data_IF_589607579018
#
_entry.id   IF_589607579018
#
_cell.length_a   1.000
_cell.length_b   1.000
_cell.length_c   1.000
_cell.angle_alpha   90.00
_cell.angle_beta   90.00
_cell.angle_gamma   90.00
#
_symmetry.space_group_name_H-M   'P 1'
#
loop_
_entity.id
_entity.type
_entity.pdbx_description
1 polymer ?
#
# COMPACT_ATOMS: atom_id res chain seq x y z
N UNK A 1 -8.59 18.25 -5.43
CA UNK A 1 -7.63 19.15 -5.80
C UNK A 1 -8.41 20.00 -6.86
N UNK A 2 -9.09 19.50 -7.75
CA UNK A 2 -9.96 20.91 -8.96
C UNK A 2 -10.70 21.23 -8.13
N UNK A 3 -11.71 20.81 -7.47
CA UNK A 3 -12.62 21.81 -7.08
C UNK A 3 -12.10 22.83 -6.11
N UNK A 4 -11.68 22.97 -5.41
CA UNK A 4 -10.67 23.69 -4.47
C UNK A 4 -9.77 24.32 -4.93
N UNK A 5 -9.12 24.21 -6.72
CA UNK A 5 -8.50 24.58 -7.17
C UNK A 5 -8.99 25.79 -8.27
N UNK A 6 -10.48 25.62 -8.64
CA UNK A 6 -11.58 26.06 -9.36
C UNK A 6 -12.51 27.12 -8.31
N UNK A 7 -11.66 27.51 -7.18
CA UNK A 7 -12.27 28.43 -6.44
C UNK A 7 -13.21 27.87 -5.16
N UNK A 8 -13.75 26.75 -5.48
CA UNK A 8 -14.86 26.37 -4.28
C UNK A 8 -14.21 26.41 -2.69
N UNK A 9 -14.78 26.70 -1.91
CA UNK A 9 -14.65 26.75 -0.56
C UNK A 9 -14.58 25.13 -0.01
N UNK A 10 -13.78 24.47 0.86
CA UNK A 10 -13.57 23.16 1.27
C UNK A 10 -14.86 22.52 1.24
N UNK A 11 -16.03 22.94 2.06
CA UNK A 11 -17.36 22.24 2.30
C UNK A 11 -18.05 21.97 0.72
N UNK A 12 -18.01 22.93 0.00
CA UNK A 12 -18.66 22.95 -0.99
C UNK A 12 -18.01 22.06 -2.08
N UNK A 13 -16.57 21.93 -2.06
CA UNK A 13 -16.08 20.94 -2.82
C UNK A 13 -16.35 19.61 -2.36
N UNK A 14 -16.58 19.47 -1.17
CA UNK A 14 -16.48 17.69 -0.05
C UNK A 14 -17.86 17.46 -0.42
N UNK A 15 -18.76 18.19 -0.59
CA UNK A 15 -20.63 17.71 -0.77
C UNK A 15 -19.96 17.49 -2.40
N UNK A 16 -19.91 18.38 -3.45
CA UNK A 16 -19.08 17.62 -4.95
C UNK A 16 -18.84 16.68 -4.46
N UNK A 17 -17.85 16.41 -4.32
CA UNK A 17 -17.01 15.19 -4.60
C UNK A 17 -17.71 14.46 -3.52
N UNK A 18 -18.88 14.10 -2.45
CA UNK A 18 -19.88 13.14 -2.06
C UNK A 18 -20.81 12.69 -2.68
N UNK A 19 -21.26 14.02 -3.97
CA UNK A 19 -22.10 13.15 -4.76
C UNK A 19 -21.43 12.99 -5.81
N UNK A 20 -20.40 12.87 -6.45
CA UNK A 20 -19.68 12.25 -7.50
C UNK A 20 -18.79 10.93 -7.43
N UNK A 21 -18.42 10.62 -5.89
CA UNK A 21 -18.05 9.14 -5.83
C UNK A 21 -18.80 8.52 -5.37
N UNK A 22 -20.26 8.69 -5.12
CA UNK A 22 -21.35 8.04 -5.29
C UNK A 22 -21.00 6.65 -5.66
N UNK A 23 -20.91 6.75 -7.30
CA UNK A 23 -20.86 5.50 -8.58
C UNK A 23 -19.76 4.42 -8.17
N UNK A 24 -18.28 4.90 -7.43
CA UNK A 24 -17.01 4.39 -7.03
C UNK A 24 -17.46 3.51 -5.96
N UNK A 25 -17.60 4.16 -4.81
CA UNK A 25 -18.14 4.05 -3.44
C UNK A 25 -19.25 4.64 -3.01
N UNK A 26 -20.40 3.97 -2.54
CA UNK A 26 -21.44 4.32 -2.05
C UNK A 26 -21.36 4.74 -0.45
N UNK A 27 -20.19 3.65 0.12
CA UNK A 27 -19.58 3.87 1.61
C UNK A 27 -19.05 5.20 2.33
N UNK A 28 -18.23 5.56 1.10
CA UNK A 28 -17.36 7.03 1.32
C UNK A 28 -18.44 7.83 0.92
N UNK A 29 -19.15 7.96 0.09
CA UNK A 29 -20.31 9.08 -0.46
C UNK A 29 -21.18 9.26 0.72
N UNK A 30 -22.06 8.48 1.59
CA UNK A 30 -22.35 8.63 2.69
C UNK A 30 -21.98 8.93 3.38
N UNK A 31 -20.11 8.88 4.20
CA UNK A 31 -19.74 9.14 4.83
C UNK A 31 -19.24 10.80 4.65
N UNK A 32 -18.88 11.29 3.64
CA UNK A 32 -18.96 12.58 3.13
C UNK A 32 -19.89 13.59 3.49
N UNK A 33 -21.42 12.74 2.90
CA UNK A 33 -22.52 13.32 3.57
C UNK A 33 -22.93 13.51 4.53
N UNK A 34 -22.48 12.71 5.92
CA UNK A 34 -22.63 12.78 6.83
C UNK A 34 -21.83 14.03 7.35
N UNK A 35 -20.84 14.09 7.12
CA UNK A 35 -19.60 15.22 7.63
C UNK A 35 -20.19 16.55 7.15
N UNK A 36 -20.77 16.77 6.35
CA UNK A 36 -21.22 17.85 5.68
C UNK A 36 -22.48 18.05 6.76
N UNK A 37 -23.45 16.84 6.59
CA UNK A 37 -24.54 17.01 7.75
C UNK A 37 -24.30 17.86 9.30
N UNK A 38 -23.33 17.09 9.94
CA UNK A 38 -22.80 17.24 11.16
C UNK A 38 -22.18 18.57 11.56
N UNK A 39 -21.73 19.15 10.50
CA UNK A 39 -21.27 20.85 9.69
C UNK A 39 -22.62 21.59 9.68
N UNK A 40 -23.74 21.52 9.50
CA UNK A 40 -24.53 21.83 9.33
C UNK A 40 -26.28 22.27 10.36
N UNK A 41 -25.56 20.48 11.36
CA UNK A 41 -26.15 20.43 12.66
C UNK A 41 -25.18 21.27 13.44
N UNK A 42 -24.32 22.27 13.48
CA UNK A 42 -23.71 23.26 14.16
C UNK A 42 -22.51 22.20 14.98
N UNK A 43 -22.09 21.38 14.30
CA UNK A 43 -20.45 21.14 14.39
C UNK A 43 -19.45 21.77 14.03
N UNK A 44 -18.35 21.90 14.97
CA UNK A 44 -16.96 22.49 14.09
C UNK A 44 -16.69 21.43 13.16
N UNK A 45 -16.61 22.34 11.57
CA UNK A 45 -15.37 21.50 11.14
C UNK A 45 -14.30 20.16 11.30
N UNK A 46 -13.52 20.81 12.46
CA UNK A 46 -12.72 20.01 12.90
C UNK A 46 -13.54 18.70 13.37
N UNK A 47 -14.14 19.67 14.13
CA UNK A 47 -15.14 17.99 15.15
C UNK A 47 -15.00 17.14 13.83
N UNK A 48 -15.75 17.51 12.74
CA UNK A 48 -16.72 16.92 11.55
C UNK A 48 -15.81 15.95 11.06
N UNK A 49 -14.60 16.47 10.65
CA UNK A 49 -13.41 15.77 10.04
C UNK A 49 -13.08 15.04 10.92
N UNK A 50 -12.84 15.12 12.51
CA UNK A 50 -12.54 14.16 13.08
C UNK A 50 -12.96 12.86 13.21
N UNK A 51 -14.69 13.14 13.38
CA UNK A 51 -15.71 11.51 13.31
C UNK A 51 -15.42 11.12 11.87
N UNK A 52 -15.74 11.36 10.93
CA UNK A 52 -15.14 10.52 9.35
C UNK A 52 -13.83 10.17 10.15
N UNK A 53 -12.68 10.56 10.19
CA UNK A 53 -11.89 9.69 10.67
C UNK A 53 -11.97 8.42 11.65
N UNK A 54 -13.01 8.58 12.42
CA UNK A 54 -13.18 7.53 13.76
C UNK A 54 -14.13 6.60 13.21
N UNK A 55 -15.13 7.12 12.57
CA UNK A 55 -16.29 5.99 11.95
C UNK A 55 -15.69 4.73 11.26
N UNK A 56 -14.54 5.90 9.79
CA UNK A 56 -14.01 4.93 8.71
C UNK A 56 -12.82 4.39 9.36
N UNK A 57 -12.15 4.61 10.44
CA UNK A 57 -10.82 3.50 10.77
C UNK A 57 -9.46 3.76 9.85
N UNK A 58 -10.09 4.08 8.73
CA UNK A 58 -8.79 4.08 7.56
C UNK A 58 -7.89 4.79 7.43
N UNK A 59 -6.37 4.43 7.36
CA UNK A 59 -5.31 5.19 7.93
C UNK A 59 -4.94 6.84 6.92
N UNK A 60 -5.29 5.88 5.81
CA UNK A 60 -5.37 6.85 4.38
C UNK A 60 -6.14 8.58 4.76
N UNK A 61 -7.56 7.86 5.20
CA UNK A 61 -8.63 8.93 5.64
C UNK A 61 -8.20 9.68 6.91
N UNK A 62 -7.26 8.87 7.86
CA UNK A 62 -6.92 9.66 8.83
C UNK A 62 -5.85 10.67 8.66
N UNK A 63 -4.84 10.03 7.19
CA UNK A 63 -3.66 11.31 7.21
C UNK A 63 -4.70 12.40 6.06
N UNK A 64 -5.46 12.67 5.62
CA UNK A 64 -6.32 13.52 4.87
C UNK A 64 -7.14 14.65 6.01
N UNK A 65 -7.93 13.56 6.68
CA UNK A 65 -8.62 14.43 8.04
C UNK A 65 -7.28 15.28 8.89
N UNK A 66 -6.04 14.72 8.86
CA UNK A 66 -5.25 15.64 9.94
C UNK A 66 -4.88 16.73 9.04
N UNK A 67 -4.35 16.59 7.94
CA UNK A 67 -3.98 17.87 6.84
C UNK A 67 -5.09 18.80 6.52
N UNK A 68 -6.21 18.35 6.18
CA UNK A 68 -7.06 19.22 6.18
C UNK A 68 -7.36 20.40 7.27
N UNK A 69 -7.68 19.61 8.24
CA UNK A 69 -7.73 20.45 9.97
C UNK A 69 -6.47 21.26 9.86
N UNK A 70 -5.37 20.80 9.84
CA UNK A 70 -3.79 21.66 9.42
C UNK A 70 -4.35 22.74 8.83
N UNK A 71 -4.56 22.88 7.32
CA UNK A 71 -4.69 23.90 6.31
C UNK A 71 -5.76 24.32 6.56
N UNK A 72 -7.00 24.27 7.34
CA UNK A 72 -7.98 24.91 7.69
C UNK A 72 -7.37 25.72 8.43
N UNK A 73 -6.70 25.61 9.45
CA UNK A 73 -6.46 26.06 11.17
C UNK A 73 -5.24 27.17 10.73
N UNK A 74 -4.49 26.82 10.10
CA UNK A 74 -3.23 27.48 10.26
C UNK A 74 -3.24 28.46 8.19
N UNK A 75 -4.31 28.35 7.87
CA UNK A 75 -4.66 29.53 6.95
C UNK A 75 -3.98 29.40 5.40
N UNK A 76 -3.02 27.68 5.85
CA UNK A 76 -2.51 27.68 4.48
C UNK A 76 -3.32 26.81 3.68
N UNK A 77 -2.21 27.11 2.24
CA UNK A 77 -3.16 26.72 1.10
C UNK A 77 -3.73 25.46 0.98
N UNK A 78 -5.19 24.88 1.17
CA UNK A 78 -5.67 24.03 1.15
C UNK A 78 -5.65 23.14 -0.27
N UNK A 79 -5.57 23.79 -1.18
CA UNK A 79 -5.06 23.10 -2.44
C UNK A 79 -4.10 22.72 -2.78
N UNK A 80 -2.82 23.39 -2.14
CA UNK A 80 -1.71 22.98 -2.40
C UNK A 80 -0.91 21.83 -1.77
N UNK A 81 -2.05 21.86 -0.01
CA UNK A 81 -2.01 20.50 0.53
C UNK A 81 -2.47 18.98 0.32
N UNK A 82 -3.66 19.64 -0.68
CA UNK A 82 -4.38 18.33 -1.17
C UNK A 82 -3.46 17.89 -2.37
N UNK A 83 -2.92 18.99 -3.14
CA UNK A 83 -2.08 18.57 -3.94
C UNK A 83 -1.06 17.45 -3.76
N UNK A 84 -0.13 17.61 -2.53
CA UNK A 84 1.33 17.13 -2.43
C UNK A 84 0.33 15.91 -0.99
N UNK A 85 -0.46 16.47 -0.78
CA UNK A 85 -1.23 14.24 -0.19
C UNK A 85 -1.49 13.74 -1.01
N UNK A 86 -2.26 14.40 -2.41
CA UNK A 86 -2.52 13.13 -3.46
C UNK A 86 -1.39 13.11 -4.39
N UNK A 87 0.02 13.63 -4.56
CA UNK A 87 1.05 13.06 -5.05
C UNK A 87 1.37 12.18 -4.33
N UNK A 88 1.30 12.12 -2.54
CA UNK A 88 2.22 11.05 -1.98
C UNK A 88 1.36 10.01 -2.34
N UNK A 89 0.28 9.72 -1.84
CA UNK A 89 -0.56 8.62 -2.20
C UNK A 89 -0.33 8.05 -3.25
N UNK A 90 0.00 8.65 -4.65
CA UNK A 90 0.45 8.25 -5.95
C UNK A 90 1.81 7.66 -5.39
N UNK A 91 2.73 7.72 -4.66
CA UNK A 91 4.34 7.88 -4.74
C UNK A 91 3.69 6.14 -3.96
N UNK A 92 2.91 6.20 -2.65
CA UNK A 92 3.12 5.05 -2.00
C UNK A 92 2.09 3.85 -2.40
N UNK A 93 1.42 4.32 -3.46
CA UNK A 93 1.43 3.18 -4.51
C UNK A 93 1.97 2.77 -5.42
N UNK A 94 2.73 3.38 -6.05
CA UNK A 94 4.11 3.03 -6.64
C UNK A 94 4.93 2.11 -5.71
N UNK A 95 5.65 2.53 -4.52
CA UNK A 95 6.53 1.98 -3.91
C UNK A 95 5.50 0.71 -3.42
N UNK A 96 4.62 0.39 -3.17
CA UNK A 96 3.42 -0.82 -2.65
C UNK A 96 3.93 -2.18 -3.91
N UNK A 97 3.56 -1.49 -5.33
CA UNK A 97 4.12 -2.42 -6.63
C UNK A 97 5.67 -2.14 -6.60
N UNK A 98 6.39 -1.24 -6.36
CA UNK A 98 8.15 -2.29 -6.18
C UNK A 98 8.47 -2.77 -4.93
N UNK A 99 7.95 -2.87 -3.94
CA UNK A 99 8.16 -3.67 -3.08
C UNK A 99 7.72 -5.25 -3.23
N UNK A 100 6.70 -5.31 -4.16
CA UNK A 100 5.94 -6.53 -4.49
C UNK A 100 7.15 -7.26 -5.72
N UNK A 101 7.28 -6.10 -6.47
CA UNK A 101 8.21 -6.79 -7.51
C UNK A 101 9.81 -7.19 -6.79
N UNK A 102 10.39 -6.12 -5.90
CA UNK A 102 11.62 -6.92 -5.09
C UNK A 102 11.36 -8.09 -4.03
N UNK A 103 10.26 -8.75 -3.95
CA UNK A 103 9.99 -9.75 -3.04
C UNK A 103 10.27 -10.53 -3.75
N UNK A 104 10.35 -10.48 -5.37
CA UNK A 104 9.78 -11.74 -6.91
C UNK A 104 11.27 -12.48 -6.70
N UNK A 105 12.28 -11.93 -7.00
CA UNK A 105 13.76 -12.40 -6.11
C UNK A 105 14.43 -13.09 -5.17
N UNK A 106 13.73 -12.60 -4.36
CA UNK A 106 13.68 -13.50 -3.30
C UNK A 106 13.01 -14.93 -3.24
N UNK A 107 11.77 -14.88 -3.89
CA UNK A 107 11.04 -15.83 -4.31
C UNK A 107 11.56 -16.94 -5.30
N UNK A 108 12.40 -16.57 -5.74
CA UNK A 108 12.77 -17.34 -7.05
C UNK A 108 14.08 -18.27 -6.65
N UNK A 109 14.65 -17.35 -5.98
CA UNK A 109 15.93 -18.25 -4.85
C UNK A 109 15.58 -19.34 -4.22
N UNK A 110 14.26 -19.49 -3.91
CA UNK A 110 13.96 -20.62 -3.03
C UNK A 110 14.00 -22.20 -3.92
N UNK A 111 13.40 -21.91 -4.93
CA UNK A 111 13.51 -23.01 -6.27
C UNK A 111 14.59 -23.48 -6.92
N UNK A 112 15.34 -22.12 -7.22
CA UNK A 112 16.91 -22.35 -7.50
C UNK A 112 17.84 -23.18 -6.72
N UNK A 113 17.73 -22.67 -5.38
CA UNK A 113 18.67 -23.28 -4.79
C UNK A 113 17.87 -24.73 -4.25
N UNK A 114 16.95 -25.33 -3.66
CA UNK A 114 16.21 -26.69 -4.15
C UNK A 114 16.50 -27.50 -5.29
N UNK A 115 16.51 -27.20 -5.98
CA UNK A 115 16.74 -28.10 -7.49
C UNK A 115 18.12 -27.95 -8.47
N UNK A 116 18.63 -26.60 -8.11
CA UNK A 116 20.03 -26.46 -9.34
C UNK A 116 21.14 -27.04 -7.88
N UNK A 117 21.05 -26.69 -6.49
CA UNK A 117 21.94 -26.95 -5.68
C UNK A 117 21.99 -28.65 -5.34
N UNK A 118 21.17 -29.77 -5.49
CA UNK A 118 20.77 -31.10 -5.22
C UNK A 118 21.37 -31.54 -6.64
N UNK A 119 21.40 -31.17 -8.05
CA UNK A 119 21.95 -30.96 -9.30
C UNK A 119 23.61 -31.05 -9.76
N UNK A 120 23.62 -29.96 -8.86
CA UNK A 120 24.94 -29.75 -8.65
C UNK A 120 26.13 -30.78 -7.78
N UNK A 121 25.64 -30.49 -7.10
CA UNK A 121 25.92 -31.90 -5.77
C UNK A 121 26.09 -33.35 -6.43
N UNK A 122 25.26 -33.47 -7.34
CA UNK A 122 24.92 -34.73 -8.09
C UNK A 122 26.25 -35.19 -8.88
N UNK A 123 26.49 -33.93 -9.84
CA UNK A 123 27.50 -33.81 -10.56
C UNK A 123 28.50 -33.50 -10.52
N UNK A 124 29.07 -33.19 -9.32
CA UNK A 124 30.32 -33.12 -8.54
C UNK A 124 30.70 -33.85 -7.93
N UNK A 125 29.94 -34.64 -6.78
CA UNK A 125 30.36 -35.85 -6.01
C UNK A 125 29.70 -37.39 -6.91
N UNK A 126 29.01 -36.72 -7.56
CA UNK A 126 28.41 -38.12 -8.32
C UNK A 126 29.77 -39.47 -8.94
N UNK A 127 30.91 -38.53 -9.65
CA UNK A 127 31.92 -39.33 -10.30
C UNK A 127 32.95 -39.54 -9.28
N UNK A 128 32.76 -39.14 -8.09
CA UNK A 128 33.86 -39.52 -6.89
C UNK A 128 33.14 -40.83 -6.18
N UNK A 129 32.30 -40.55 -6.05
CA UNK A 129 31.56 -41.56 -5.10
C UNK A 129 31.18 -42.98 -6.22
N UNK A 130 31.17 -43.26 -7.09
CA UNK A 130 30.74 -44.27 -7.84
C UNK A 130 32.44 -44.71 -7.98
N UNK A 131 33.45 -43.77 -8.25
CA UNK A 131 34.79 -44.43 -8.22
C UNK A 131 35.21 -45.12 -7.31
N UNK A 132 34.95 -44.12 -5.88
CA UNK A 132 35.24 -44.87 -4.41
C UNK A 132 34.69 -46.13 -4.21
N UNK A 133 33.34 -46.36 -4.93
CA UNK A 133 32.55 -47.33 -4.40
C UNK A 133 33.05 -48.69 -5.44
N UNK A 134 33.70 -48.47 -6.97
CA UNK A 134 34.24 -49.26 -7.18
C UNK A 134 35.47 -49.81 -6.86
N UNK A 135 36.00 -49.01 -6.40
CA UNK A 135 37.34 -49.43 -5.73
C UNK A 135 37.47 -50.36 -4.08
N UNK A 136 36.73 -49.73 -3.69
CA UNK A 136 36.41 -49.98 -1.98
C UNK A 136 35.26 -51.38 -1.94
N UNK A 137 34.07 -51.31 -2.78
CA UNK A 137 33.58 -52.38 -2.86
C UNK A 137 34.21 -54.08 -2.86
N UNK A 138 35.22 -54.49 -4.28
CA UNK A 138 36.08 -55.68 -4.61
C UNK A 138 36.72 -55.70 -3.57
N UNK A 139 37.48 -54.32 -2.35
CA UNK A 139 38.60 -54.64 -1.56
C UNK A 139 38.08 -54.85 -0.45
N UNK A 140 37.15 -54.84 -0.45
CA UNK A 140 36.12 -55.13 1.37
C UNK A 140 35.53 -55.99 0.97
N UNK A 141 35.08 -56.77 -0.62
CA UNK A 141 34.52 -58.23 -0.77
C UNK A 141 35.92 -58.98 -0.77
N UNK A 142 36.85 -59.11 0.18
CA UNK A 142 37.50 -59.92 -0.32
C UNK A 142 37.13 -62.05 -0.57
N UNK A 143 36.95 -62.31 -1.25
CA UNK A 143 37.54 -64.29 -1.43
C UNK A 143 37.68 -63.50 -3.55
#
# INVERSE_FOLDING_TARGET
>A
TVCVEAGLGLDAAMSKVGEEIYVKSQALSEELNLVNLEIRAGRSREQALRNLAQRTGVEEIKGLVSMLIQADRFGTSIAASLRVHSDMLRTKRRLRAEEAAGKIALKLLFPLIFFLFPALMVVIIGPGAITMANVLFPAMGGQ
#
